data_IF_169726163523
#
_entry.id   IF_169726163523
#
_cell.length_a   1.000
_cell.length_b   1.000
_cell.length_c   1.000
_cell.angle_alpha   90.00
_cell.angle_beta   90.00
_cell.angle_gamma   90.00
#
_symmetry.space_group_name_H-M   'P 1'
#
loop_
_entity.id
_entity.type
_entity.pdbx_description
1 polymer ?
#
# COMPACT_ATOMS: atom_id res chain seq x y z
N UNK A 1 -80.83 23.73 -37.80
CA UNK A 1 -79.97 23.87 -36.48
C UNK A 1 -80.63 24.90 -35.66
N UNK A 2 -81.30 24.49 -34.64
CA UNK A 2 -82.13 25.65 -33.87
C UNK A 2 -81.42 26.51 -32.83
N UNK A 3 -80.89 28.19 -33.37
CA UNK A 3 -80.50 28.83 -32.32
C UNK A 3 -80.65 28.67 -30.91
N UNK A 4 -81.42 28.38 -30.94
CA UNK A 4 -82.62 28.28 -29.27
C UNK A 4 -81.25 27.67 -28.50
N UNK A 5 -80.72 25.93 -29.45
CA UNK A 5 -79.73 25.32 -28.47
C UNK A 5 -78.86 25.58 -28.01
N UNK A 6 -77.97 26.62 -29.40
CA UNK A 6 -76.73 27.36 -29.42
C UNK A 6 -76.88 28.43 -28.24
N UNK A 7 -77.79 28.73 -27.88
CA UNK A 7 -77.61 30.15 -27.09
C UNK A 7 -77.98 29.44 -25.97
N UNK A 8 -78.90 28.24 -25.61
CA UNK A 8 -78.75 27.48 -24.19
C UNK A 8 -77.45 26.53 -23.96
N UNK A 9 -76.62 26.10 -24.73
CA UNK A 9 -75.16 25.97 -24.37
C UNK A 9 -74.58 26.60 -24.33
N UNK A 10 -74.51 28.23 -24.42
CA UNK A 10 -73.23 29.25 -24.38
C UNK A 10 -73.89 29.94 -23.01
N UNK A 11 -75.17 29.89 -22.90
CA UNK A 11 -75.87 30.58 -21.33
C UNK A 11 -74.95 29.15 -19.79
N UNK A 12 -74.93 28.14 -20.70
CA UNK A 12 -75.15 26.75 -19.76
C UNK A 12 -72.78 26.89 -19.42
N UNK A 13 -72.62 26.72 -20.93
CA UNK A 13 -70.63 27.21 -20.47
C UNK A 13 -70.19 28.21 -19.63
N UNK A 14 -71.38 29.38 -19.47
CA UNK A 14 -71.01 31.25 -19.07
C UNK A 14 -71.50 30.61 -17.63
N UNK A 15 -72.22 29.71 -17.59
CA UNK A 15 -72.66 29.72 -16.33
C UNK A 15 -71.74 28.91 -15.58
N UNK A 16 -71.26 27.49 -15.69
CA UNK A 16 -70.04 26.81 -15.37
C UNK A 16 -68.70 27.29 -15.59
N UNK A 17 -68.17 28.30 -16.43
CA UNK A 17 -67.15 28.58 -16.75
C UNK A 17 -67.23 30.23 -15.26
N UNK A 18 -68.40 30.62 -15.25
CA UNK A 18 -68.18 31.51 -14.00
C UNK A 18 -68.22 30.85 -12.51
N UNK A 19 -68.99 29.73 -12.50
CA UNK A 19 -68.52 28.97 -11.46
C UNK A 19 -67.42 28.34 -10.93
N UNK A 20 -66.20 28.68 -12.12
CA UNK A 20 -64.97 28.05 -11.75
C UNK A 20 -63.95 29.31 -11.55
N UNK A 21 -64.32 30.31 -12.40
CA UNK A 21 -63.37 31.53 -12.49
C UNK A 21 -63.93 32.35 -10.85
N UNK A 22 -64.73 32.31 -10.82
CA UNK A 22 -65.10 33.02 -9.08
C UNK A 22 -64.34 32.45 -8.06
N UNK A 23 -64.40 31.31 -7.79
CA UNK A 23 -63.80 30.10 -6.95
C UNK A 23 -62.11 31.13 -6.86
N UNK A 24 -61.73 31.00 -8.23
CA UNK A 24 -60.38 31.17 -8.48
C UNK A 24 -60.11 32.66 -8.72
N UNK A 25 -60.65 33.44 -8.54
CA UNK A 25 -60.36 35.05 -8.30
C UNK A 25 -60.47 34.87 -6.94
N UNK A 26 -61.12 34.64 -5.89
CA UNK A 26 -61.05 34.56 -4.60
C UNK A 26 -59.99 34.08 -4.23
N UNK A 27 -59.26 32.63 -4.49
CA UNK A 27 -58.82 31.87 -4.10
C UNK A 27 -57.07 33.25 -4.20
N UNK A 28 -57.10 34.00 -5.44
CA UNK A 28 -55.97 34.77 -6.12
C UNK A 28 -56.52 36.22 -4.99
N UNK A 29 -57.31 36.33 -4.47
CA UNK A 29 -57.57 37.80 -3.78
C UNK A 29 -56.86 37.45 -2.39
N UNK A 30 -57.46 35.96 -1.91
CA UNK A 30 -56.67 35.65 -0.29
C UNK A 30 -55.68 35.01 -0.35
N UNK A 31 -55.16 34.81 -1.34
CA UNK A 31 -53.33 34.05 -1.36
C UNK A 31 -52.45 35.66 -1.68
N UNK A 32 -53.31 36.53 -2.06
CA UNK A 32 -52.44 38.14 -2.62
C UNK A 32 -52.63 38.70 -1.19
N UNK A 33 -53.67 38.39 -0.33
CA UNK A 33 -53.77 39.47 1.37
C UNK A 33 -52.81 38.94 2.08
N UNK A 34 -52.83 37.32 2.12
CA UNK A 34 -51.73 36.04 3.10
C UNK A 34 -50.43 36.69 2.73
N UNK A 35 -49.87 36.11 1.75
CA UNK A 35 -48.64 36.63 1.14
C UNK A 35 -48.45 37.96 1.78
N UNK A 36 -48.90 38.84 1.40
CA UNK A 36 -48.62 40.42 1.42
C UNK A 36 -48.90 40.80 3.08
N UNK A 37 -49.49 40.17 3.80
CA UNK A 37 -49.29 39.83 5.55
C UNK A 37 -48.32 39.11 5.63
N UNK A 38 -47.92 38.32 5.51
CA UNK A 38 -46.73 37.50 6.02
C UNK A 38 -45.40 37.71 5.48
N UNK A 39 -45.67 39.14 4.23
CA UNK A 39 -44.07 39.38 3.72
C UNK A 39 -43.91 40.57 4.51
N UNK A 40 -44.64 41.72 5.17
CA UNK A 40 -44.64 42.85 5.40
C UNK A 40 -43.62 42.98 6.39
N UNK A 41 -43.98 42.13 7.69
CA UNK A 41 -42.88 42.00 8.67
C UNK A 41 -41.28 41.48 8.53
N UNK A 42 -41.54 40.69 7.98
CA UNK A 42 -39.89 39.94 6.99
C UNK A 42 -39.27 41.32 6.21
N UNK A 43 -39.59 41.46 4.99
CA UNK A 43 -39.46 42.97 4.58
C UNK A 43 -39.45 44.28 5.47
N UNK A 44 -40.00 44.46 6.79
CA UNK A 44 -39.91 45.70 7.23
C UNK A 44 -38.10 45.25 8.30
N UNK A 45 -37.98 44.17 8.80
CA UNK A 45 -36.79 43.49 9.88
C UNK A 45 -35.99 43.82 8.63
N UNK A 46 -35.95 43.49 7.39
CA UNK A 46 -34.78 43.07 6.75
C UNK A 46 -34.42 44.64 6.72
N UNK A 47 -35.26 45.30 6.35
CA UNK A 47 -34.86 47.01 5.90
C UNK A 47 -34.26 47.81 7.36
N UNK A 48 -34.83 47.26 9.06
CA UNK A 48 -34.06 47.63 9.29
C UNK A 48 -32.71 47.50 9.92
N UNK A 49 -32.90 46.02 9.94
CA UNK A 49 -31.31 45.03 9.91
C UNK A 49 -30.36 45.72 8.87
N UNK A 50 -30.46 46.04 7.93
CA UNK A 50 -29.61 46.43 6.64
C UNK A 50 -29.53 48.33 7.06
N UNK A 51 -30.46 48.93 7.92
CA UNK A 51 -30.08 49.69 8.12
C UNK A 51 -29.06 50.09 9.29
N UNK A 52 -29.37 49.35 10.04
CA UNK A 52 -28.63 49.22 11.57
C UNK A 52 -27.23 48.64 11.02
N UNK A 53 -26.57 48.04 10.44
CA UNK A 53 -25.43 47.47 9.91
C UNK A 53 -24.80 48.86 9.12
N UNK A 54 -25.34 49.62 8.13
CA UNK A 54 -25.11 50.67 7.52
C UNK A 54 -24.61 51.89 9.10
N UNK A 55 -25.63 52.22 9.88
CA UNK A 55 -25.55 52.99 11.16
C UNK A 55 -24.07 52.60 11.74
N UNK A 56 -23.78 50.98 12.18
CA UNK A 56 -22.65 50.86 13.23
C UNK A 56 -21.24 50.52 11.74
N UNK A 57 -21.30 50.44 10.64
CA UNK A 57 -20.51 50.47 9.79
C UNK A 57 -19.27 52.21 9.61
N UNK A 58 -21.00 53.07 9.75
CA UNK A 58 -20.53 54.53 9.66
C UNK A 58 -19.86 54.79 11.27
N UNK A 59 -20.70 54.23 12.44
CA UNK A 59 -19.82 54.43 13.73
C UNK A 59 -18.52 54.12 13.39
N UNK A 60 -18.24 52.45 13.24
CA UNK A 60 -17.04 51.82 13.39
C UNK A 60 -15.84 52.65 12.20
N UNK A 61 -16.24 53.07 11.40
CA UNK A 61 -15.62 54.39 10.58
C UNK A 61 -15.57 55.02 11.30
N UNK A 62 -16.42 55.96 11.46
CA UNK A 62 -15.45 57.28 12.94
C UNK A 62 -14.95 57.50 13.97
N UNK A 63 -15.27 56.27 14.43
CA UNK A 63 -14.32 55.85 15.95
C UNK A 63 -12.46 55.59 15.08
N UNK A 64 -12.88 54.61 14.16
CA UNK A 64 -11.09 54.29 13.39
C UNK A 64 -10.84 55.38 12.90
N UNK A 65 -11.35 56.26 12.34
CA UNK A 65 -10.86 57.91 11.84
C UNK A 65 -10.98 58.62 13.41
N UNK A 66 -11.15 58.89 14.07
CA UNK A 66 -10.91 59.40 15.23
C UNK A 66 -10.01 59.05 15.99
N UNK A 67 -9.16 57.59 16.19
CA UNK A 67 -8.27 56.71 16.73
C UNK A 67 -7.12 56.87 16.02
N UNK A 68 -6.90 57.60 14.44
CA UNK A 68 -5.70 57.10 14.07
C UNK A 68 -5.88 59.18 14.27
N UNK A 69 -6.51 59.94 14.42
CA UNK A 69 -6.22 61.57 14.56
C UNK A 69 -5.77 61.39 16.13
N UNK A 70 -6.13 60.74 16.79
CA UNK A 70 -6.17 61.22 18.13
C UNK A 70 -4.25 60.40 18.54
N UNK A 71 -4.23 59.52 17.68
CA UNK A 71 -2.19 58.63 17.47
C UNK A 71 -1.84 59.65 17.72
N UNK A 72 -0.90 60.34 18.27
CA UNK A 72 -0.14 61.36 18.08
C UNK A 72 1.22 61.06 17.00
N UNK A 73 1.19 61.93 15.96
CA UNK A 73 2.55 61.96 14.79
C UNK A 73 3.84 61.17 15.21
N UNK A 74 3.85 61.51 16.38
CA UNK A 74 5.13 60.88 17.39
C UNK A 74 5.73 59.24 17.60
N UNK A 75 4.05 58.54 17.78
CA UNK A 75 3.85 57.52 17.78
C UNK A 75 3.80 56.53 16.79
N UNK A 76 3.93 57.52 15.63
CA UNK A 76 3.90 56.81 14.33
C UNK A 76 5.52 56.11 13.87
N UNK A 77 6.38 57.32 14.37
CA UNK A 77 7.89 57.28 13.97
C UNK A 77 8.11 56.06 14.58
N UNK A 78 8.24 56.19 16.06
CA UNK A 78 8.65 56.02 16.96
C UNK A 78 6.96 54.91 18.20
N UNK A 79 6.35 53.81 17.69
CA UNK A 79 5.35 53.62 18.28
C UNK A 79 6.40 52.79 19.73
N UNK A 80 5.98 53.08 21.40
CA UNK A 80 5.85 53.10 22.33
C UNK A 80 6.40 51.48 21.93
N UNK A 81 7.46 50.70 22.92
CA UNK A 81 7.13 49.59 22.68
C UNK A 81 6.46 48.79 23.25
N UNK A 82 5.39 48.15 22.50
CA UNK A 82 3.99 47.25 23.35
C UNK A 82 5.19 46.48 24.26
N UNK A 83 4.46 46.51 25.78
CA UNK A 83 4.57 45.52 26.64
C UNK A 83 3.89 44.41 26.27
N UNK A 84 4.77 43.39 25.77
CA UNK A 84 3.96 42.16 25.59
C UNK A 84 3.63 41.81 26.60
N UNK A 85 2.14 41.66 26.51
CA UNK A 85 0.86 40.71 27.48
C UNK A 85 1.68 39.59 27.91
N UNK A 86 1.49 39.02 29.21
CA UNK A 86 2.24 37.93 29.66
C UNK A 86 1.62 36.48 28.85
N UNK A 87 0.51 37.03 28.24
CA UNK A 87 -0.20 35.77 27.11
C UNK A 87 0.61 35.78 26.19
N UNK A 88 1.08 37.28 25.33
CA UNK A 88 2.39 36.60 24.20
C UNK A 88 3.82 36.46 24.71
N UNK A 89 4.58 36.84 25.93
CA UNK A 89 5.67 36.44 25.86
C UNK A 89 5.00 34.71 26.31
N UNK A 90 4.35 34.26 27.24
CA UNK A 90 4.25 32.70 27.16
C UNK A 90 4.66 31.47 25.64
N UNK A 91 3.06 32.47 24.47
CA UNK A 91 3.24 32.00 23.31
C UNK A 91 4.50 32.04 22.47
N UNK A 92 5.42 32.86 22.51
CA UNK A 92 6.83 33.03 21.96
C UNK A 92 7.76 32.06 22.79
N UNK A 93 7.43 31.72 24.19
CA UNK A 93 8.18 30.84 24.97
C UNK A 93 7.61 29.58 24.44
N UNK A 94 6.31 29.05 23.87
CA UNK A 94 5.59 28.18 23.34
C UNK A 94 6.73 27.67 21.92
N UNK A 95 6.34 29.21 21.00
CA UNK A 95 7.01 28.96 19.51
C UNK A 95 8.44 28.74 19.34
N UNK A 96 8.97 28.92 20.59
CA UNK A 96 11.02 29.04 20.82
C UNK A 96 11.06 27.61 20.80
N UNK A 97 10.47 26.36 22.08
CA UNK A 97 10.18 25.27 22.24
C UNK A 97 10.01 24.45 21.22
N UNK A 98 8.67 25.33 20.41
CA UNK A 98 8.83 23.95 19.20
C UNK A 98 9.25 24.02 18.16
N UNK A 99 9.97 25.12 17.93
CA UNK A 99 10.97 25.55 16.94
C UNK A 99 12.85 24.58 17.05
N UNK A 100 12.89 24.74 18.35
CA UNK A 100 14.23 23.99 18.49
C UNK A 100 13.70 22.44 18.67
N UNK A 101 12.86 22.16 18.96
CA UNK A 101 11.73 20.55 19.21
C UNK A 101 12.05 20.17 17.39
N UNK A 102 11.24 21.22 16.56
CA UNK A 102 11.49 20.82 15.00
C UNK A 102 12.83 20.68 14.91
N UNK A 103 13.85 21.78 14.99
CA UNK A 103 15.27 21.56 14.82
C UNK A 103 15.93 19.95 15.22
N UNK A 104 16.11 19.71 16.31
CA UNK A 104 16.19 18.47 16.79
C UNK A 104 15.66 17.50 16.24
N UNK A 105 14.62 17.22 16.15
CA UNK A 105 14.14 16.20 14.66
C UNK A 105 14.40 16.19 13.65
N UNK A 106 15.03 17.32 13.10
CA UNK A 106 15.44 17.30 11.46
C UNK A 106 16.62 16.93 11.45
N UNK A 107 17.71 17.11 12.79
CA UNK A 107 18.80 16.71 12.90
C UNK A 107 18.93 15.22 12.78
N UNK A 108 18.08 14.58 13.64
CA UNK A 108 17.92 13.20 13.98
C UNK A 108 17.28 12.55 12.64
N UNK A 109 16.25 13.26 11.99
CA UNK A 109 15.88 12.73 10.26
C UNK A 109 17.48 12.16 9.68
N UNK A 110 18.03 13.78 9.01
CA UNK A 110 19.41 13.87 8.34
C UNK A 110 20.59 12.61 9.09
N UNK A 111 20.69 12.14 10.42
CA UNK A 111 21.54 11.64 10.76
C UNK A 111 20.78 9.55 10.45
N UNK A 112 19.76 9.63 10.55
CA UNK A 112 19.02 8.44 10.61
C UNK A 112 19.24 8.13 8.31
N UNK A 113 18.95 9.51 7.62
CA UNK A 113 18.83 9.20 6.41
C UNK A 113 20.44 8.44 5.69
N UNK A 114 21.72 9.23 6.89
CA UNK A 114 22.96 8.78 6.10
C UNK A 114 23.05 6.85 7.21
N UNK A 115 22.46 6.99 7.85
CA UNK A 115 22.61 5.27 8.74
C UNK A 115 22.19 4.74 7.35
N UNK A 116 20.54 4.93 6.90
CA UNK A 116 20.13 4.32 5.87
C UNK A 116 20.91 4.04 4.63
N UNK A 117 21.60 4.88 4.21
CA UNK A 117 22.43 5.01 2.76
C UNK A 117 23.53 4.10 3.24
N UNK A 118 24.30 4.28 4.08
CA UNK A 118 25.56 3.30 4.74
C UNK A 118 25.38 1.76 4.56
N UNK A 119 23.56 1.35 5.04
CA UNK A 119 23.24 0.45 5.52
C UNK A 119 22.92 -0.32 4.03
N UNK A 120 21.95 0.39 3.30
CA UNK A 120 22.25 -0.05 2.20
C UNK A 120 23.26 -0.52 0.86
N UNK A 121 24.46 0.82 0.91
CA UNK A 121 25.43 0.22 0.45
C UNK A 121 26.55 -1.22 1.05
N UNK A 122 26.00 -1.78 1.78
CA UNK A 122 26.38 -2.59 2.70
C UNK A 122 25.90 -3.86 2.22
N UNK A 123 24.66 -3.40 2.75
CA UNK A 123 23.76 -4.60 1.73
C UNK A 123 24.16 -5.14 0.65
N UNK A 124 23.81 -3.97 -0.67
CA UNK A 124 24.19 -4.15 -2.07
C UNK A 124 26.18 -4.71 -2.05
N UNK A 125 26.95 -4.49 -1.35
CA UNK A 125 28.18 -5.22 -1.32
C UNK A 125 27.99 -6.34 -0.81
N UNK A 126 27.46 -6.67 0.15
CA UNK A 126 26.96 -8.11 0.22
C UNK A 126 26.23 -9.14 -0.36
N UNK A 127 25.31 -8.49 -1.07
CA UNK A 127 24.50 -9.26 -2.33
C UNK A 127 25.38 -9.29 -3.60
N UNK A 128 26.15 -8.36 -3.98
CA UNK A 128 27.56 -8.74 -5.06
C UNK A 128 28.07 -10.06 -4.89
N UNK A 129 29.05 -9.89 -3.08
CA UNK A 129 29.54 -10.55 -2.96
C UNK A 129 29.00 -12.39 -2.84
N UNK A 130 28.00 -12.73 -2.56
CA UNK A 130 26.89 -13.83 -2.61
C UNK A 130 26.66 -14.36 -3.82
N UNK A 131 26.30 -13.56 -5.02
CA UNK A 131 25.97 -13.66 -6.11
C UNK A 131 27.49 -14.15 -6.99
N UNK A 132 29.03 -13.69 -6.72
CA UNK A 132 30.23 -14.15 -6.86
C UNK A 132 30.43 -15.41 -6.47
N UNK A 133 30.22 -15.47 -4.64
CA UNK A 133 30.17 -16.72 -4.22
C UNK A 133 29.31 -17.73 -4.74
N UNK A 134 28.04 -17.67 -5.44
CA UNK A 134 27.42 -18.49 -5.82
C UNK A 134 27.88 -19.31 -7.22
N UNK A 135 28.47 -18.09 -8.04
CA UNK A 135 28.82 -18.65 -9.02
C UNK A 135 30.07 -19.48 -9.06
N UNK A 136 31.04 -19.03 -8.26
CA UNK A 136 32.66 -19.77 -7.87
C UNK A 136 32.12 -21.34 -7.58
N UNK A 137 31.45 -21.54 -6.82
CA UNK A 137 30.29 -22.44 -6.60
C UNK A 137 29.62 -23.56 -7.46
N UNK A 138 29.03 -22.81 -8.62
CA UNK A 138 29.14 -23.51 -9.59
C UNK A 138 30.06 -23.66 -10.48
N UNK A 139 30.81 -23.35 -10.58
CA UNK A 139 31.94 -23.41 -11.31
C UNK A 139 32.66 -24.62 -10.91
N UNK A 140 33.17 -24.68 -9.55
CA UNK A 140 33.93 -25.68 -8.83
C UNK A 140 32.75 -27.10 -8.86
N UNK A 141 31.23 -26.95 -8.90
CA UNK A 141 30.67 -27.83 -8.60
C UNK A 141 31.22 -28.37 -10.05
N UNK A 142 31.00 -28.00 -10.91
CA UNK A 142 30.62 -27.83 -12.48
C UNK A 142 32.51 -29.23 -13.12
N UNK A 143 33.59 -28.38 -11.98
CA UNK A 143 34.58 -29.32 -12.54
C UNK A 143 34.78 -30.04 -11.59
N UNK A 144 34.67 -30.39 -10.43
CA UNK A 144 34.27 -31.68 -9.66
C UNK A 144 33.65 -32.88 -10.87
N UNK A 145 32.59 -32.33 -10.94
CA UNK A 145 32.15 -33.15 -12.20
C UNK A 145 32.48 -33.62 -12.93
N UNK A 146 33.51 -32.87 -14.03
CA UNK A 146 34.32 -32.97 -14.71
C UNK A 146 35.60 -33.76 -14.49
N UNK A 147 35.72 -33.63 -13.28
CA UNK A 147 37.14 -34.69 -12.92
C UNK A 147 36.74 -35.64 -12.14
N UNK A 148 35.47 -36.01 -11.89
CA UNK A 148 34.92 -37.10 -11.32
C UNK A 148 34.67 -38.15 -13.00
N UNK A 149 34.39 -37.29 -13.90
CA UNK A 149 33.88 -38.06 -15.23
C UNK A 149 35.09 -38.45 -15.71
N UNK A 150 36.14 -37.81 -16.03
CA UNK A 150 36.98 -38.08 -16.47
C UNK A 150 37.94 -38.98 -15.48
N UNK A 151 37.77 -39.77 -14.27
CA UNK A 151 38.25 -40.23 -13.70
C UNK A 151 37.74 -42.07 -13.64
N UNK A 152 36.40 -42.03 -13.80
CA UNK A 152 35.61 -42.72 -14.03
C UNK A 152 35.97 -43.46 -15.48
N UNK A 153 36.40 -42.33 -16.87
CA UNK A 153 37.28 -43.02 -17.88
C UNK A 153 38.34 -43.23 -18.11
N UNK A 154 39.46 -43.04 -16.94
CA UNK A 154 40.29 -43.65 -16.87
C UNK A 154 40.58 -44.76 -15.71
N UNK A 155 39.77 -44.98 -15.08
CA UNK A 155 39.68 -45.93 -14.44
C UNK A 155 38.87 -47.40 -15.36
N UNK A 156 38.08 -46.62 -15.92
CA UNK A 156 37.45 -47.94 -17.06
C UNK A 156 38.48 -48.38 -17.67
N UNK A 157 39.63 -47.64 -18.55
CA UNK A 157 40.36 -47.93 -19.50
C UNK A 157 41.67 -48.67 -18.63
N UNK A 158 42.03 -48.52 -17.51
CA UNK A 158 42.80 -49.06 -16.90
C UNK A 158 42.51 -50.69 -16.54
N UNK A 159 41.16 -50.98 -16.78
CA UNK A 159 40.47 -51.85 -15.97
C UNK A 159 40.61 -53.00 -17.56
N UNK A 160 40.31 -52.08 -18.44
CA UNK A 160 39.91 -52.78 -19.82
C UNK A 160 41.20 -52.79 -20.11
N UNK A 161 42.63 -52.37 -19.89
CA UNK A 161 43.96 -52.84 -20.07
C UNK A 161 44.57 -53.79 -19.28
N UNK A 162 44.51 -54.08 -17.97
CA UNK A 162 44.31 -55.11 -17.07
C UNK A 162 43.40 -56.48 -17.44
N UNK A 163 42.40 -56.13 -18.17
CA UNK A 163 41.38 -57.09 -19.17
C UNK A 163 42.99 -57.74 -19.40
N UNK A 164 42.98 -59.19 -19.32
CA UNK A 164 44.27 -59.90 -19.26
C UNK A 164 44.21 -59.85 -21.31
N UNK A 165 45.08 -59.96 -21.67
CA UNK A 165 45.29 -60.14 -22.92
C UNK A 165 44.99 -61.89 -23.09
N UNK A 166 44.33 -62.20 -23.62
CA UNK A 166 44.11 -63.72 -23.78
C UNK A 166 43.78 -64.56 -23.10
N UNK A 167 42.19 -64.74 -22.43
CA UNK A 167 42.21 -65.75 -22.47
C UNK A 167 41.99 -67.31 -23.46
N UNK A 168 43.62 -67.30 -23.18
CA UNK A 168 43.53 -68.75 -23.92
C UNK A 168 42.75 -69.88 -23.76
N UNK A 169 42.49 -70.74 -25.65
CA UNK A 169 41.35 -71.86 -24.52
C UNK A 169 42.00 -72.99 -23.49
N UNK A 170 40.98 -72.98 -22.44
CA UNK A 170 41.54 -73.88 -21.20
C UNK A 170 42.21 -75.27 -22.14
N UNK A 171 43.00 -75.54 -21.91
CA UNK A 171 44.23 -76.85 -22.20
C UNK A 171 43.20 -77.80 -21.55
N UNK A 172 43.42 -79.40 -22.42
CA UNK A 172 42.60 -80.57 -21.59
C UNK A 172 42.99 -80.64 -20.26
N UNK A 173 44.29 -80.41 -19.75
CA UNK A 173 44.94 -80.65 -18.74
C UNK A 173 43.95 -79.33 -17.30
N UNK A 174 43.74 -78.34 -17.76
CA UNK A 174 42.80 -77.54 -16.90
C UNK A 174 41.13 -78.14 -16.54
N UNK A 175 41.10 -78.29 -17.90
CA UNK A 175 39.47 -79.04 -18.26
C UNK A 175 39.35 -80.33 -16.56
N UNK A 176 40.33 -81.23 -17.02
CA UNK A 176 40.65 -82.35 -16.44
C UNK A 176 40.77 -81.81 -14.64
N UNK A 177 41.64 -80.73 -14.29
CA UNK A 177 41.27 -80.50 -12.96
C UNK A 177 40.51 -79.39 -12.42
N UNK A 178 39.68 -79.09 -13.50
CA UNK A 178 38.32 -78.57 -12.91
C UNK A 178 37.61 -79.08 -12.50
N UNK A 179 37.23 -80.62 -13.63
CA UNK A 179 36.08 -81.82 -13.45
C UNK A 179 37.21 -82.40 -11.88
N UNK A 180 38.13 -82.48 -11.53
CA UNK A 180 38.56 -83.46 -10.55
C UNK A 180 38.57 -82.58 -9.06
N UNK A 181 38.20 -81.13 -9.32
CA UNK A 181 38.16 -80.27 -7.91
C UNK A 181 36.31 -80.32 -7.37
N UNK A 182 35.47 -80.02 -8.64
CA UNK A 182 34.43 -80.60 -8.48
C UNK A 182 33.92 -81.95 -8.40
N UNK A 183 34.82 -82.80 -8.72
CA UNK A 183 34.41 -84.07 -7.68
C UNK A 183 35.26 -84.52 -6.70
N UNK A 184 36.31 -83.88 -6.36
CA UNK A 184 36.60 -83.89 -5.19
C UNK A 184 35.60 -83.23 -3.77
N UNK A 185 35.20 -81.97 -4.22
CA UNK A 185 34.20 -80.93 -3.88
C UNK A 185 32.58 -81.68 -3.06
N UNK A 186 32.70 -82.48 -4.74
CA UNK A 186 31.23 -83.26 -4.41
C UNK A 186 31.39 -84.66 -3.00
N UNK A 187 32.98 -85.03 -3.17
CA UNK A 187 32.85 -86.36 -2.02
C UNK A 187 33.25 -85.64 -1.24
N UNK A 188 33.88 -84.18 -0.70
CA UNK A 188 33.66 -83.39 0.33
C UNK A 188 32.22 -83.01 1.38
N UNK A 189 31.60 -82.83 0.46
CA UNK A 189 29.84 -82.39 0.60
C UNK A 189 28.97 -83.56 1.66
N UNK A 190 29.42 -84.78 0.64
CA UNK A 190 28.98 -86.44 1.16
C UNK A 190 29.63 -87.03 1.87
N UNK A 191 30.24 -86.98 2.93
CA UNK A 191 30.67 -88.01 3.65
C UNK A 191 29.72 -89.44 3.96
N UNK A 192 30.49 -90.44 3.01
CA UNK A 192 29.49 -91.97 3.79
C UNK A 192 29.95 -91.75 4.94
N UNK A 193 28.33 -91.88 5.35
CA UNK A 193 28.24 -92.38 6.93
C UNK A 193 28.25 -94.14 7.01
N UNK A 194 29.95 -94.03 7.60
CA UNK A 194 29.92 -95.65 8.22
C UNK A 194 29.46 -96.26 9.43
N UNK A 195 28.16 -96.62 9.37
CA UNK A 195 27.63 -97.42 10.28
C UNK A 195 28.52 -98.00 11.28
N UNK A 196 28.38 -97.56 12.69
CA UNK A 196 28.73 -98.08 13.54
C UNK A 196 27.91 -99.05 13.74
N UNK A 197 28.62 -100.32 13.82
CA UNK A 197 27.93 -101.99 14.08
C UNK A 197 27.80 -101.97 15.67
N UNK A 198 26.88 -102.42 16.52
CA UNK A 198 26.95 -102.67 17.76
C UNK A 198 27.61 -103.80 18.09
N UNK A 199 28.55 -103.53 19.10
CA UNK A 199 28.78 -105.35 19.64
C UNK A 199 28.83 -105.10 21.20
N UNK A 200 27.60 -105.71 21.99
CA UNK A 200 27.56 -106.44 23.08
C UNK A 200 26.89 -107.64 23.18
#
# INVERSE_FOLDING_TARGET
MDDRLLDTIVHELDAQSNKIVQPIMKLIEILNIDIFVLLKDEISAKWECTYKCRDLSEQVWRLKKQLRESIPLTDWIDPPAKIKSALEAAQDGQIKESKDRIKELELRIEGLEVQLRSLRERLMRTLTQNWELRYKCRDLSEDVWRLKAQLRRSVALSRSREALPWKKPKTALERALEMRIEELEGRGKHPRRKARSRSI
#
